data_IF_675014651541
#
_entry.id   IF_675014651541
#
_cell.length_a   1.000
_cell.length_b   1.000
_cell.length_c   1.000
_cell.angle_alpha   90.00
_cell.angle_beta   90.00
_cell.angle_gamma   90.00
#
_symmetry.space_group_name_H-M   'P 1'
#
loop_
_entity.id
_entity.type
_entity.pdbx_description
1 polymer ?
#
# COMPACT_ATOMS: atom_id res chain seq x y z
N UNK A 1 13.57 -0.57 -4.50
CA UNK A 1 12.79 -0.39 -3.27
C UNK A 1 13.37 -1.24 -1.96
N UNK A 2 14.40 -0.38 -0.86
CA UNK A 2 15.09 -1.00 0.24
C UNK A 2 13.96 -1.28 1.46
N UNK A 3 14.19 -2.61 1.96
CA UNK A 3 13.40 -3.32 3.04
C UNK A 3 12.65 -2.39 3.87
N UNK A 4 13.80 -1.71 4.49
CA UNK A 4 13.59 -1.11 5.72
C UNK A 4 12.09 0.31 5.25
N UNK A 5 12.21 0.88 3.57
CA UNK A 5 11.38 1.32 3.26
C UNK A 5 9.74 1.30 3.12
N UNK A 6 9.91 -0.04 2.65
CA UNK A 6 9.02 -0.78 2.58
C UNK A 6 7.93 -1.39 3.82
N UNK A 7 8.72 -1.47 4.85
CA UNK A 7 8.22 -1.85 6.49
C UNK A 7 7.44 -0.54 6.83
N UNK A 8 8.36 0.33 6.81
CA UNK A 8 7.62 2.00 7.50
C UNK A 8 6.25 2.23 6.59
N UNK A 9 6.09 1.98 5.33
CA UNK A 9 5.18 2.10 4.18
C UNK A 9 4.17 1.13 4.97
N UNK A 10 4.33 -0.05 4.87
CA UNK A 10 3.38 -1.04 5.32
C UNK A 10 2.21 -0.51 6.74
N UNK A 11 3.68 0.14 7.31
CA UNK A 11 2.95 0.72 8.49
C UNK A 11 1.61 1.97 8.77
N UNK A 12 2.56 2.51 7.81
CA UNK A 12 1.24 3.80 7.64
C UNK A 12 -0.01 3.32 6.47
N UNK A 13 0.36 1.88 5.50
CA UNK A 13 -0.95 1.82 4.65
C UNK A 13 -2.03 0.94 6.13
N UNK A 14 -1.61 0.25 7.11
CA UNK A 14 -2.46 -0.70 7.74
C UNK A 14 -3.71 0.40 8.79
N UNK A 15 -2.51 1.56 9.18
CA UNK A 15 -2.99 2.61 10.13
C UNK A 15 -4.05 3.42 9.26
N UNK A 16 -3.93 3.95 8.05
CA UNK A 16 -4.57 4.57 6.79
C UNK A 16 -5.75 3.63 6.63
N UNK A 17 -5.87 2.55 5.87
CA UNK A 17 -6.31 1.34 5.74
C UNK A 17 -6.52 0.01 6.38
N UNK A 18 -7.14 0.10 7.59
CA UNK A 18 -7.42 -0.72 8.16
C UNK A 18 -7.99 -2.27 7.96
N UNK A 19 -8.67 -2.49 6.65
CA UNK A 19 -8.92 -3.43 5.62
C UNK A 19 -8.18 -3.89 5.67
N UNK A 20 -6.52 -3.18 5.02
CA UNK A 20 -6.16 -3.87 4.05
C UNK A 20 -5.15 -4.68 5.00
N UNK A 21 -4.54 -6.52 5.15
CA UNK A 21 -4.01 -7.28 5.73
C UNK A 21 -2.33 -6.97 5.51
N UNK A 22 -1.64 -7.52 6.35
CA UNK A 22 0.04 -7.87 6.34
C UNK A 22 0.48 -8.94 4.62
N UNK A 23 -1.01 -9.93 4.84
CA UNK A 23 -0.83 -10.80 3.29
C UNK A 23 -0.84 -10.61 2.20
N UNK A 24 -1.66 -8.97 2.42
CA UNK A 24 -1.90 -8.02 1.33
C UNK A 24 -1.14 -7.41 0.82
N UNK A 25 -0.28 -7.31 1.39
CA UNK A 25 0.84 -6.16 1.48
C UNK A 25 1.59 -7.08 1.33
N UNK A 26 2.66 -8.13 1.75
CA UNK A 26 3.26 -9.39 1.17
C UNK A 26 3.71 -9.78 -0.14
N UNK A 27 2.06 -9.95 -0.55
CA UNK A 27 2.14 -10.80 -1.61
C UNK A 27 2.37 -9.52 -3.19
N UNK A 28 2.30 -8.00 -2.39
CA UNK A 28 2.14 -6.45 -3.67
C UNK A 28 4.01 -6.43 -3.03
N UNK A 29 4.45 -6.86 -2.24
CA UNK A 29 6.23 -6.03 -2.48
C UNK A 29 6.64 -6.30 -3.18
N UNK A 30 7.23 -5.25 -3.46
CA UNK A 30 7.99 -5.08 -5.03
C UNK A 30 7.31 -4.34 -6.16
N UNK A 31 6.16 -4.82 -6.38
CA UNK A 31 4.73 -4.34 -7.49
C UNK A 31 3.92 -3.52 -6.98
N UNK A 32 4.21 -2.42 -8.08
CA UNK A 32 3.18 -0.95 -7.47
C UNK A 32 1.95 -1.27 -7.49
N UNK A 33 1.57 -1.81 -8.73
CA UNK A 33 -0.04 -2.18 -9.71
C UNK A 33 -0.46 -2.99 -8.89
N UNK A 34 0.40 -3.96 -8.13
CA UNK A 34 -0.73 -4.87 -7.45
C UNK A 34 -0.73 -4.25 -5.63
N UNK A 35 0.73 -3.74 -5.72
CA UNK A 35 -0.17 -2.93 -4.29
C UNK A 35 -1.58 -1.96 -4.34
N UNK A 36 -1.12 -1.19 -5.66
CA UNK A 36 -2.51 -0.19 -5.80
C UNK A 36 -3.78 -1.18 -5.84
N UNK A 37 -3.75 -2.11 -6.27
CA UNK A 37 -4.91 -2.80 -6.89
C UNK A 37 -5.22 -3.48 -5.67
N UNK A 38 -4.30 -4.23 -4.63
CA UNK A 38 -5.02 -4.87 -3.49
C UNK A 38 -5.76 -3.73 -2.70
N UNK A 39 -5.14 -2.48 -2.16
CA UNK A 39 -5.79 -1.06 -1.58
C UNK A 39 -6.85 -0.86 -2.36
N UNK A 40 -7.15 -0.92 -3.13
CA UNK A 40 -8.44 -0.47 -4.02
C UNK A 40 -9.72 -1.99 -4.02
N UNK A 41 -8.99 -3.21 -3.97
CA UNK A 41 -9.98 -4.69 -3.92
C UNK A 41 -10.87 -4.10 -2.12
N UNK A 42 -9.90 -3.91 -1.49
CA UNK A 42 -9.91 -4.04 0.06
C UNK A 42 -10.82 -2.93 0.99
N UNK A 43 -10.40 -1.34 0.13
CA UNK A 43 -11.26 -0.42 0.92
C UNK A 43 -11.81 0.40 0.08
N UNK A 44 -12.05 -0.09 -1.32
CA UNK A 44 -13.22 0.38 -2.52
C UNK A 44 -12.75 1.69 -3.06
N UNK A 45 -11.14 2.11 -2.03
CA UNK A 45 -11.26 3.76 -2.49
C UNK A 45 -10.59 3.89 -4.32
N UNK A 46 -10.67 5.48 -4.45
CA UNK A 46 -9.80 5.50 -5.99
C UNK A 46 -8.87 5.26 -6.20
N UNK A 47 -8.34 4.65 -7.27
CA UNK A 47 -6.84 4.59 -7.58
C UNK A 47 -6.02 5.66 -7.12
N UNK A 48 -6.43 6.79 -7.90
CA UNK A 48 -5.73 7.89 -8.03
C UNK A 48 -5.45 8.37 -6.54
N UNK A 49 -6.43 7.98 -6.00
CA UNK A 49 -6.16 8.58 -4.30
C UNK A 49 -5.10 7.87 -3.55
N UNK A 50 -5.28 6.34 -4.04
CA UNK A 50 -3.92 5.09 -3.25
C UNK A 50 -2.76 5.57 -3.36
N UNK A 51 -2.75 5.48 -5.07
CA UNK A 51 -1.75 6.10 -5.95
C UNK A 51 -1.01 7.48 -4.95
N UNK A 52 -1.35 8.39 -4.93
CA UNK A 52 -1.10 9.69 -4.31
C UNK A 52 -0.54 9.31 -3.00
N UNK A 53 -1.52 9.06 -2.44
CA UNK A 53 -0.85 8.33 -0.80
C UNK A 53 0.28 7.74 -1.39
N UNK A 54 0.30 6.63 -1.75
CA UNK A 54 1.83 5.98 -1.81
C UNK A 54 2.84 6.27 -2.14
N UNK A 55 2.80 7.14 -3.59
CA UNK A 55 3.31 8.11 -3.64
C UNK A 55 4.13 9.21 -2.61
N UNK A 56 3.61 9.84 -1.50
CA UNK A 56 3.67 10.82 -0.77
C UNK A 56 4.50 9.70 0.06
N UNK A 57 4.16 8.69 0.36
CA UNK A 57 5.16 7.90 1.44
C UNK A 57 6.25 6.99 1.30
N UNK A 58 6.40 6.89 0.00
CA UNK A 58 7.23 6.40 -0.52
C UNK A 58 8.77 7.03 -1.30
N UNK A 59 8.12 8.50 -1.76
CA UNK A 59 9.36 10.04 -1.43
C UNK A 59 10.75 9.86 -0.51
#
# INVERSE_FOLDING_TARGET
MDEGRWQQVRGKIRETWGDVTDDDLDSSKGNWDQLVGKIKERTGEAGDAVEKKLREWFN
#
